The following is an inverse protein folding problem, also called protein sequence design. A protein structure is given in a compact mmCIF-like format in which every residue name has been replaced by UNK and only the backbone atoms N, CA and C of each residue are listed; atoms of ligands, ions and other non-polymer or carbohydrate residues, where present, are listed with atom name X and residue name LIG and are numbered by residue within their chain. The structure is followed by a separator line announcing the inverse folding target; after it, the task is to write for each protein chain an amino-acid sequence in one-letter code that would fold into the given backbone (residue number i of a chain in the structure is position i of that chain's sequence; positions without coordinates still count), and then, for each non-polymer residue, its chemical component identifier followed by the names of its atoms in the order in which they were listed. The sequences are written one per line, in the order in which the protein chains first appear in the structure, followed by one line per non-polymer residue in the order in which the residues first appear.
data_IF_099447475645
#
_entry.id   IF_099447475645
#
_cell.length_a   1.000
_cell.length_b   1.000
_cell.length_c   1.000
_cell.angle_alpha   90.00
_cell.angle_beta   90.00
_cell.angle_gamma   90.00
#
_symmetry.space_group_name_H-M   'P 1'
#
loop_
_entity.id
_entity.type
_entity.pdbx_description
1 polymer ?
#
# COMPACT_ATOMS: atom_id res chain seq x y z
N UNK A 1 -4.32 13.92 -11.87
CA UNK A 1 -5.20 13.04 -11.97
C UNK A 1 -4.86 11.64 -11.93
N UNK A 2 -4.01 11.03 -12.97
CA UNK A 2 -3.35 9.44 -12.98
C UNK A 2 -2.42 9.19 -11.62
N UNK A 3 -1.39 10.36 -11.58
CA UNK A 3 -0.80 9.83 -10.10
C UNK A 3 -1.77 9.72 -8.38
N UNK A 4 -2.55 10.31 -8.88
CA UNK A 4 -4.03 10.51 -7.64
C UNK A 4 -4.58 9.05 -7.65
N UNK A 5 -5.21 8.82 -9.01
CA UNK A 5 -5.54 7.41 -9.07
C UNK A 5 -5.11 6.34 -8.46
N UNK A 6 -3.65 6.23 -8.93
CA UNK A 6 -2.85 5.20 -8.40
C UNK A 6 -2.74 5.07 -6.81
N UNK A 7 -2.48 6.32 -6.09
CA UNK A 7 -2.90 5.92 -4.37
C UNK A 7 -4.56 5.53 -4.34
N UNK A 8 -5.40 5.69 -4.81
CA UNK A 8 -6.71 5.22 -4.36
C UNK A 8 -6.67 3.45 -4.74
N UNK A 9 -6.36 3.57 -5.98
CA UNK A 9 -5.72 1.79 -5.98
C UNK A 9 -5.35 1.25 -5.05
N UNK A 10 -3.78 1.96 -4.93
CA UNK A 10 -2.93 1.34 -3.74
C UNK A 10 -3.75 1.53 -2.24
N UNK A 11 -4.72 2.73 -2.13
CA UNK A 11 -5.42 2.45 -0.85
C UNK A 11 -6.85 1.14 -0.41
N UNK A 12 -6.75 0.71 -1.71
CA UNK A 12 -7.88 -0.87 -1.63
C UNK A 12 -6.89 -1.78 -1.65
N UNK A 13 -5.78 -1.59 -2.25
CA UNK A 13 -4.95 -3.05 -2.24
C UNK A 13 -4.28 -3.33 -0.83
N UNK A 14 -4.20 -2.08 0.08
CA UNK A 14 -3.75 -1.98 1.01
C UNK A 14 -4.98 -2.30 2.21
N UNK A 15 -5.88 -1.60 1.99
CA UNK A 15 -7.52 -2.36 2.93
C UNK A 15 -7.66 -3.20 3.23
N UNK A 16 -7.74 -3.79 1.74
CA UNK A 16 -7.80 -5.54 2.04
C UNK A 16 -6.82 -6.22 2.42
N UNK A 17 -6.01 -5.84 2.61
CA UNK A 17 -4.65 -6.55 3.32
C UNK A 17 -5.01 -6.47 4.93
N UNK A 18 -5.23 -5.32 4.87
CA UNK A 18 -6.26 -4.48 6.76
C UNK A 18 -6.91 -5.35 7.24
N UNK A 19 -8.10 -5.46 6.25
CA UNK A 19 -9.43 -5.96 6.97
C UNK A 19 -9.09 -8.03 6.60
N UNK A 20 -7.94 -8.35 6.08
CA UNK A 20 -7.92 -9.75 6.20
C UNK A 20 -7.10 -9.81 7.42
N UNK A 21 -5.99 -8.96 7.99
CA UNK A 21 -5.35 -9.08 8.93
C UNK A 21 -6.37 -8.78 10.17
N UNK A 22 -7.46 -8.39 9.90
CA UNK A 22 -8.53 -7.79 11.23
C UNK A 22 -9.28 -9.18 11.03
N UNK A 23 -9.68 -9.90 9.78
CA UNK A 23 -10.66 -11.03 9.79
C UNK A 23 -9.75 -12.10 10.33
N UNK A 24 -8.52 -12.17 10.30
CA UNK A 24 -7.63 -13.51 11.06
C UNK A 24 -7.20 -13.39 12.32
N UNK A 25 -7.04 -12.00 12.93
CA UNK A 25 -6.39 -11.65 14.01
C UNK A 25 -7.19 -11.29 15.09
N UNK A 26 -8.16 -10.85 15.01
CA UNK A 26 -9.26 -10.14 15.33
C UNK A 26 -9.24 -8.90 15.56
N UNK A 27 -10.11 -7.89 16.59
CA UNK A 27 -9.99 -6.54 16.32
C UNK A 27 -8.35 -6.32 17.22
N UNK A 28 -7.87 -6.84 17.97
CA UNK A 28 -6.41 -6.24 18.46
C UNK A 28 -5.44 -6.16 16.92
N UNK A 29 -5.78 -6.58 16.17
CA UNK A 29 -4.77 -6.21 14.93
C UNK A 29 -4.83 -5.15 14.05
N UNK A 30 -5.67 -4.38 14.41
CA UNK A 30 -6.04 -3.00 14.28
C UNK A 30 -4.88 -2.00 14.53
N UNK A 31 -4.42 -2.20 15.81
CA UNK A 31 -3.24 -1.32 16.23
C UNK A 31 -1.76 -1.79 15.88
N UNK A 32 -2.11 -2.85 15.44
CA UNK A 32 -0.79 -3.21 14.65
C UNK A 32 -1.01 -2.83 13.03
N UNK A 33 -2.07 -2.69 12.77
CA UNK A 33 -2.29 -1.64 11.30
C UNK A 33 -1.82 -0.30 11.15
N UNK A 34 -2.06 0.58 12.60
CA UNK A 34 -1.97 1.67 12.99
C UNK A 34 -0.39 1.77 12.53
N UNK A 35 0.18 1.08 13.47
CA UNK A 35 2.13 0.90 13.49
C UNK A 35 2.53 0.70 12.04
N UNK A 36 1.97 -0.32 11.73
CA UNK A 36 2.47 -0.47 9.93
C UNK A 36 2.15 0.99 8.76
N UNK A 37 1.20 1.34 8.89
CA UNK A 37 1.17 3.03 8.63
C UNK A 37 1.92 3.80 8.54
N UNK A 38 2.07 4.16 10.04
CA UNK A 38 3.36 5.38 10.40
C UNK A 38 4.76 4.86 9.62
N UNK A 39 5.20 3.38 9.88
CA UNK A 39 6.36 3.17 9.54
C UNK A 39 6.30 3.00 8.48
N UNK A 40 5.22 2.94 7.18
CA UNK A 40 5.33 3.03 6.20
C UNK A 40 5.57 4.57 5.43
N UNK A 41 5.30 5.47 6.41
CA UNK A 41 4.98 6.62 5.99
C UNK A 41 6.77 7.19 5.34
N UNK A 42 7.65 6.90 6.08
CA UNK A 42 8.95 7.65 5.61
C UNK A 42 9.53 6.55 4.79
N UNK A 43 8.93 5.14 4.23
CA UNK A 43 9.52 4.72 2.68
C UNK A 43 8.42 5.29 1.82
N UNK A 44 7.75 6.02 1.96
CA UNK A 44 6.44 5.94 0.84
C UNK A 44 7.04 7.44 0.02
N UNK A 45 7.96 8.00 0.61
CA UNK A 45 8.29 9.18 -0.24
C UNK A 45 7.86 10.51 -0.39
N UNK A 46 6.99 10.44 0.57
CA UNK A 46 5.86 11.27 0.60
C UNK A 46 6.35 12.73 1.17
N UNK A 47 7.59 13.37 2.32
CA UNK A 47 7.99 14.10 3.10
C UNK A 47 9.07 14.50 2.07
N UNK A 48 10.10 13.32 1.63
CA UNK A 48 11.08 13.81 1.04
C UNK A 48 11.58 12.92 -0.06
N UNK A 49 12.37 13.28 -1.09
CA UNK A 49 12.65 12.33 -2.28
C UNK A 49 13.66 10.90 -1.77
N UNK A 50 13.30 9.78 -2.88
CA UNK A 50 13.57 8.76 -2.49
C UNK A 50 15.59 8.73 -2.64
N UNK A 51 15.84 9.49 -3.23
CA UNK A 51 17.48 9.53 -3.57
C UNK A 51 17.83 10.21 -1.94
N UNK A 52 17.54 10.40 -0.49
CA UNK A 52 17.74 10.82 0.54
C UNK A 52 17.64 9.92 0.99
N UNK A 53 16.97 8.74 1.21
CA UNK A 53 17.41 7.19 1.74
C UNK A 53 18.59 6.51 1.70
N UNK A 54 18.62 5.80 2.78
CA UNK A 54 19.79 4.72 2.76
C UNK A 54 19.33 3.88 1.55
N UNK A 55 20.77 3.14 0.64
CA UNK A 55 20.24 2.57 -0.57
C UNK A 55 19.72 1.56 -0.52
N UNK A 56 19.51 0.89 0.93
CA UNK A 56 19.19 -0.59 1.09
C UNK A 56 17.30 -0.20 1.21
N UNK A 57 17.48 1.36 2.04
CA UNK A 57 15.58 1.10 1.91
C UNK A 57 15.52 2.03 0.87
N UNK A 58 16.16 2.68 -0.55
CA UNK A 58 15.63 3.06 -1.50
C UNK A 58 14.95 1.85 -2.17
N UNK A 59 15.64 0.38 -2.08
CA UNK A 59 14.97 -0.68 -2.88
C UNK A 59 13.73 -0.69 -2.25
N UNK A 60 13.49 -0.85 -0.74
CA UNK A 60 12.26 -1.04 -0.23
C UNK A 60 11.03 0.18 -0.70
N UNK A 61 11.68 1.09 -0.93
CA UNK A 61 10.93 2.67 -1.18
C UNK A 61 10.37 1.62 -2.81
N UNK A 62 10.92 1.66 -3.80
CA UNK A 62 10.86 1.55 -5.20
C UNK A 62 10.13 0.38 -4.86
N UNK A 63 9.66 -0.78 -4.06
CA UNK A 63 8.71 -1.78 -4.05
C UNK A 63 7.12 -0.80 -3.47
N UNK A 64 7.01 0.24 -3.57
CA UNK A 64 5.91 0.67 -3.21
C UNK A 64 5.58 1.79 -4.33
N UNK A 65 3.97 1.97 -4.24
CA UNK A 65 3.19 2.58 -5.29
C UNK A 65 2.96 4.27 -5.22
N UNK A 66 3.48 4.08 -3.95
CA UNK A 66 3.20 5.38 -3.76
C UNK A 66 5.06 6.55 -3.82
N UNK A 67 5.78 5.57 -3.71
CA UNK A 67 6.96 6.41 -4.84
C UNK A 67 7.42 6.59 -5.68
N UNK A 68 6.36 5.69 -6.65
CA UNK A 68 6.30 5.84 -8.22
C UNK A 68 5.97 7.81 -8.13
N UNK A 69 4.44 7.19 -7.57
CA UNK A 69 3.47 8.43 -7.21
C UNK A 69 3.75 9.74 -6.82
N UNK A 70 4.85 10.00 -5.80
CA UNK A 70 4.86 10.71 -5.42
C UNK A 70 6.32 11.35 -6.12
N UNK A 71 7.42 10.62 -6.48
CA UNK A 71 8.34 10.91 -7.39
C UNK A 71 7.94 11.46 -8.89
N UNK A 72 6.84 11.15 -9.33
CA UNK A 72 6.57 11.85 -10.55
C UNK A 72 5.92 12.87 -10.87
N UNK A 73 4.81 13.55 -9.81
CA UNK A 73 4.26 14.52 -9.14
C UNK A 73 5.32 15.09 -8.81
N UNK A 74 6.35 15.23 -7.82
CA UNK A 74 7.51 16.18 -7.63
C UNK A 74 8.07 16.51 -9.25
N UNK A 75 8.69 15.43 -9.51
CA UNK A 75 9.30 15.72 -11.22
C UNK A 75 7.93 16.87 -11.94
N UNK A 76 6.93 16.40 -12.39
CA UNK A 76 6.00 17.74 -12.75
C UNK A 76 5.62 19.08 -12.28
N UNK A 77 5.72 18.75 -10.81
CA UNK A 77 5.60 20.72 -9.79
C UNK A 77 6.88 20.96 -10.13
N UNK A 78 8.32 20.55 -10.20
CA UNK A 78 9.57 21.46 -10.19
C UNK A 78 9.93 21.29 -11.48
N UNK A 79 10.24 20.00 -12.24
CA UNK A 79 10.76 20.35 -13.62
C UNK A 79 9.84 20.23 -14.46
N UNK A 80 8.72 20.49 -14.38
CA UNK A 80 7.73 20.57 -15.21
C UNK A 80 7.09 19.60 -16.15
N UNK A 81 7.92 18.45 -15.94
CA UNK A 81 8.20 17.17 -16.90
C UNK A 81 7.37 15.75 -16.38
N UNK A 82 6.22 15.34 -17.29
CA UNK A 82 5.54 14.49 -17.16
C UNK A 82 6.51 13.21 -17.73
N UNK A 83 6.76 11.92 -16.30
CA UNK A 83 7.16 10.93 -16.48
C UNK A 83 6.63 9.88 -16.74
N UNK A 84 5.92 9.40 -18.22
CA UNK A 84 5.61 8.16 -18.12
C UNK A 84 6.31 6.83 -17.70
N UNK A 85 7.29 6.71 -17.34
CA UNK A 85 7.62 5.39 -16.69
C UNK A 85 7.38 5.84 -15.47
N UNK A 86 7.70 6.54 -14.95
CA UNK A 86 7.04 6.40 -13.36
C UNK A 86 5.46 5.74 -13.37
N UNK A 87 4.92 6.49 -13.95
CA UNK A 87 3.68 6.33 -14.11
C UNK A 87 3.04 4.83 -14.42
N UNK A 88 3.72 4.21 -15.24
CA UNK A 88 3.76 3.01 -15.77
C UNK A 88 4.17 2.05 -14.58
N UNK A 89 5.19 2.11 -14.22
CA UNK A 89 6.20 1.54 -12.76
C UNK A 89 4.56 1.43 -11.81
N UNK A 90 4.09 2.67 -11.18
CA UNK A 90 3.22 2.66 -10.21
C UNK A 90 1.78 1.82 -10.36
N UNK A 91 1.70 1.79 -11.76
CA UNK A 91 0.56 0.96 -12.16
C UNK A 91 0.96 -0.38 -11.80
N UNK A 92 1.84 -0.72 -12.60
CA UNK A 92 2.34 -1.95 -12.40
C UNK A 92 2.63 -2.54 -11.15
N UNK A 93 2.83 -2.09 -9.96
CA UNK A 93 3.16 -2.34 -8.65
C UNK A 93 2.24 -1.90 -7.73
N UNK A 94 0.92 -1.35 -8.21
CA UNK A 94 -0.37 -0.93 -8.16
C UNK A 94 -1.21 -2.61 -8.13
N UNK A 95 -0.86 -3.15 -9.33
CA UNK A 95 -1.34 -4.22 -9.83
C UNK A 95 -1.23 -5.51 -8.91
N UNK A 96 0.37 -5.56 -8.76
CA UNK A 96 1.03 -6.41 -7.92
C UNK A 96 0.34 -6.48 -6.21
N UNK A 97 -0.28 -5.08 -5.75
CA UNK A 97 -0.39 -5.00 -4.35
C UNK A 97 -1.79 -5.34 -4.67
N UNK A 98 -3.06 -4.97 -5.93
CA UNK A 98 -4.10 -5.51 -5.83
C UNK A 98 -4.24 -7.22 -5.67
N UNK A 99 -3.74 -7.53 -6.35
CA UNK A 99 -3.77 -9.15 -6.61
C UNK A 99 -3.69 -9.94 -5.19
N UNK A 100 -1.40 -9.47 -4.63
CA UNK A 100 -2.12 -9.77 -2.80
C UNK A 100 -3.11 -9.57 -2.17
N UNK A 101 -3.54 -8.34 -2.61
CA UNK A 101 -4.29 -7.95 -1.66
C UNK A 101 -5.58 -8.57 -1.56
N UNK A 102 -6.09 -9.20 -2.77
CA UNK A 102 -7.11 -9.77 -2.83
C UNK A 102 -7.15 -11.19 -2.73
N UNK A 103 -6.26 -12.27 -3.00
CA UNK A 103 -5.31 -13.16 -2.34
C UNK A 103 -5.62 -13.14 -0.91
N UNK A 104 -5.19 -12.37 -0.27
CA UNK A 104 -4.84 -12.72 1.60
C UNK A 104 -5.58 -12.27 2.54
N UNK A 105 -7.14 -11.53 1.58
CA UNK A 105 -8.40 -11.15 1.69
C UNK A 105 -9.43 -12.38 1.83
N UNK A 106 -9.05 -12.97 0.49
CA UNK A 106 -9.79 -14.13 0.38
C UNK A 106 -9.49 -15.62 1.02
N UNK A 107 -7.79 -15.23 0.97
CA UNK A 107 -7.31 -16.69 2.23
C UNK A 107 -8.15 -16.35 3.15
N UNK A 108 -7.71 -15.32 3.83
CA UNK A 108 -8.61 -14.64 5.51
C UNK A 108 -9.82 -15.10 5.61
N UNK A 109 -10.11 -14.49 4.65
CA UNK A 109 -12.11 -14.78 4.50
C UNK A 109 -12.52 -15.98 4.25
N UNK A 110 -12.01 -16.81 3.93
CA UNK A 110 -12.37 -18.43 3.93
C UNK A 110 -11.94 -19.27 4.87
N UNK A 111 -10.59 -18.66 5.80
CA UNK A 111 -10.41 -19.20 6.91
C UNK A 111 -11.10 -18.60 8.11
N UNK A 112 -11.59 -17.72 8.15
CA UNK A 112 -12.66 -17.02 9.18
C UNK A 112 -13.34 -17.44 8.91
N UNK A 113 -14.39 -17.82 7.80
CA UNK A 113 -16.03 -18.79 7.19
C UNK A 113 -15.85 -19.98 8.21
N UNK A 114 -14.74 -20.93 8.25
CA UNK A 114 -14.49 -22.28 8.29
C UNK A 114 -14.60 -21.95 9.83
N UNK A 115 -13.72 -20.75 10.81
CA UNK A 115 -13.62 -20.81 12.24
C UNK A 115 -14.68 -20.21 12.78
N UNK A 116 -15.56 -19.98 11.93
CA UNK A 116 -17.04 -19.04 12.67
C UNK A 116 -16.37 -17.94 13.03
N UNK A 117 -15.23 -17.08 13.26
CA UNK A 117 -14.58 -16.00 13.32
C UNK A 117 -15.57 -14.34 12.90
N UNK A 118 -16.20 -14.81 11.70
CA UNK A 118 -16.89 -14.00 11.26
C UNK A 118 -17.62 -13.37 12.57
N UNK A 119 -17.92 -13.98 13.13
CA UNK A 119 -19.43 -13.55 14.35
C UNK A 119 -18.23 -13.27 15.68
N UNK A 120 -17.78 -13.36 15.73
CA UNK A 120 -16.73 -12.70 16.82
C UNK A 120 -16.12 -10.90 16.60
N UNK A 121 -16.77 -10.38 15.59
CA UNK A 121 -16.16 -9.09 14.91
C UNK A 121 -17.25 -7.67 16.16
N UNK A 122 -18.31 -8.18 16.55
CA UNK A 122 -18.83 -7.67 17.15
C UNK A 122 -18.50 -7.45 18.95
N UNK A 123 -18.20 -8.45 19.29
CA UNK A 123 -17.50 -8.19 20.59
C UNK A 123 -16.45 -7.81 20.94
#
# INVERSE_FOLDING_TARGET
VAFFSCLFVMGWGLGMAVIALVLRFGLGAESLAWVAIFAFAPISAVYYPVSTLPEWLQIVAWCTPSAYVFEGMRSVMIDGIFRQDLLVGAIFVNCVYLCLGALIFAWSFFGARQHGKLLQMGE
#
